data_IF_102926778260
#
_entry.id   IF_102926778260
#
_cell.length_a   1.000
_cell.length_b   1.000
_cell.length_c   1.000
_cell.angle_alpha   90.00
_cell.angle_beta   90.00
_cell.angle_gamma   90.00
#
_symmetry.space_group_name_H-M   'P 1'
#
loop_
_entity.id
_entity.type
_entity.pdbx_description
1 polymer ?
#
# COMPACT_ATOMS: atom_id res chain seq x y z
N UNK A 1 -18.62 20.95 0.09
CA UNK A 1 -17.59 20.56 0.84
C UNK A 1 -17.65 18.92 0.97
N UNK A 2 -16.72 18.22 -0.40
CA UNK A 2 -16.66 17.09 -0.22
C UNK A 2 -15.84 15.89 0.97
N UNK A 3 -16.43 15.34 1.68
CA UNK A 3 -15.92 14.10 2.39
C UNK A 3 -14.29 14.28 2.45
N UNK A 4 -13.74 14.74 1.41
CA UNK A 4 -12.34 14.43 1.47
C UNK A 4 -11.53 15.69 2.12
N UNK A 5 -12.33 17.48 1.65
CA UNK A 5 -11.44 18.26 2.39
C UNK A 5 -11.57 18.13 3.62
N UNK A 6 -12.76 17.59 4.56
CA UNK A 6 -12.97 17.24 5.87
C UNK A 6 -11.93 16.57 6.29
N UNK A 7 -11.82 15.37 5.65
CA UNK A 7 -10.12 14.30 5.73
C UNK A 7 -9.08 15.31 5.40
N UNK A 8 -8.78 15.51 4.53
CA UNK A 8 -7.64 16.35 5.00
C UNK A 8 -6.92 17.59 5.56
N UNK A 9 -8.13 18.17 5.62
CA UNK A 9 -8.24 19.13 7.16
C UNK A 9 -7.61 18.37 8.26
N UNK A 10 -8.28 17.33 8.54
CA UNK A 10 -8.09 16.80 10.07
C UNK A 10 -6.66 15.72 9.91
N UNK A 11 -6.33 15.46 9.27
CA UNK A 11 -5.37 14.35 8.94
C UNK A 11 -3.92 15.24 8.72
N UNK A 12 -3.99 16.54 8.29
CA UNK A 12 -2.97 17.88 8.14
C UNK A 12 -2.88 18.09 9.46
N UNK A 13 -4.22 18.32 10.79
CA UNK A 13 -3.74 18.67 12.09
C UNK A 13 -3.33 17.67 12.79
N UNK A 14 -3.29 16.14 12.53
CA UNK A 14 -2.82 15.54 13.29
C UNK A 14 -1.78 14.32 12.62
N UNK A 15 -0.43 14.80 12.02
CA UNK A 15 0.67 13.93 11.62
C UNK A 15 0.29 12.70 11.91
N UNK A 16 0.27 12.36 13.19
CA UNK A 16 0.87 11.28 13.87
C UNK A 16 -0.51 9.98 13.29
N UNK A 17 -1.45 10.47 12.99
CA UNK A 17 -2.66 9.57 12.15
C UNK A 17 -2.11 9.12 10.84
N UNK A 18 -1.51 9.77 10.14
CA UNK A 18 -1.22 9.98 8.48
C UNK A 18 -0.04 8.52 8.62
N UNK A 19 1.34 8.78 9.75
CA UNK A 19 2.11 7.56 9.78
C UNK A 19 1.33 6.41 10.59
N UNK A 20 0.47 6.61 11.16
CA UNK A 20 -0.11 5.36 11.86
C UNK A 20 -1.12 4.49 10.35
N UNK A 21 -1.71 5.05 9.75
CA UNK A 21 -2.22 4.67 8.70
C UNK A 21 -1.28 3.72 7.85
N UNK A 22 -0.12 5.12 7.29
CA UNK A 22 0.78 3.89 6.65
C UNK A 22 1.47 2.90 7.21
N UNK A 23 1.69 2.90 8.67
CA UNK A 23 1.99 1.84 9.12
C UNK A 23 1.12 0.98 9.21
N UNK A 24 -0.04 1.14 9.57
CA UNK A 24 -1.41 -0.21 9.39
C UNK A 24 -1.24 -0.73 7.91
N UNK A 25 -0.64 0.34 6.63
CA UNK A 25 -0.99 -0.42 5.51
C UNK A 25 0.23 -1.62 5.53
N UNK A 26 1.20 -1.50 5.83
CA UNK A 26 2.85 -2.82 5.94
C UNK A 26 2.24 -3.42 6.38
N UNK A 27 1.50 -3.14 8.06
CA UNK A 27 1.08 -4.50 8.94
C UNK A 27 0.46 -5.46 7.91
N UNK A 28 -0.67 -4.71 7.75
CA UNK A 28 -1.85 -5.54 6.71
C UNK A 28 -1.04 -6.53 5.75
N UNK A 29 0.15 -5.65 4.76
CA UNK A 29 0.46 -6.47 4.05
C UNK A 29 1.05 -7.75 4.76
N UNK A 30 2.31 -7.35 5.53
CA UNK A 30 2.81 -8.65 6.22
C UNK A 30 2.28 -9.00 7.22
N UNK A 31 1.06 -8.64 7.82
CA UNK A 31 -0.14 -9.41 8.11
C UNK A 31 -0.50 -10.78 7.33
N UNK A 32 -1.18 -10.61 6.51
CA UNK A 32 -1.50 -11.02 5.46
C UNK A 32 -0.76 -12.10 4.62
N UNK A 33 0.43 -11.61 4.06
CA UNK A 33 1.57 -12.81 4.13
C UNK A 33 1.45 -13.87 4.82
N UNK A 34 1.89 -13.57 6.30
CA UNK A 34 2.02 -14.09 7.62
C UNK A 34 0.98 -15.39 7.63
N UNK A 35 -0.41 -14.76 7.79
CA UNK A 35 -1.56 -15.64 7.58
C UNK A 35 -1.53 -16.70 6.51
N UNK A 36 -1.47 -16.13 5.36
CA UNK A 36 -1.22 -17.34 4.13
C UNK A 36 -0.22 -18.33 3.93
N UNK A 37 1.18 -17.70 4.32
CA UNK A 37 2.01 -19.06 4.71
C UNK A 37 1.61 -19.75 6.10
N UNK A 38 1.62 -19.08 7.06
CA UNK A 38 1.32 -20.10 8.57
C UNK A 38 -0.15 -20.98 7.76
N UNK A 39 -1.20 -20.61 7.67
CA UNK A 39 -2.28 -21.20 7.27
C UNK A 39 -2.79 -22.00 5.56
N UNK A 40 -1.24 -21.73 5.05
CA UNK A 40 -1.68 -22.67 3.79
C UNK A 40 -2.69 -23.85 3.49
N UNK A 41 -2.53 -24.46 4.34
CA UNK A 41 -2.91 -26.22 4.60
C UNK A 41 -4.25 -26.06 4.41
N UNK A 42 -4.80 -25.39 5.52
CA UNK A 42 -6.15 -25.08 6.16
C UNK A 42 -6.98 -24.34 4.91
N UNK A 43 -6.25 -23.49 4.47
CA UNK A 43 -6.59 -22.20 3.53
C UNK A 43 -6.66 -23.12 2.31
N UNK A 44 -6.21 -24.09 1.60
CA UNK A 44 -6.27 -25.16 0.71
C UNK A 44 -7.16 -26.06 0.60
N UNK A 45 -7.46 -26.40 2.21
CA UNK A 45 -8.44 -27.76 2.00
C UNK A 45 -10.14 -26.62 2.08
N UNK A 46 -9.78 -25.92 2.54
CA UNK A 46 -11.47 -25.00 2.73
C UNK A 46 -11.50 -24.64 1.22
N UNK A 47 -10.55 -24.17 0.47
CA UNK A 47 -11.08 -24.19 -0.97
C UNK A 47 -11.40 -24.98 -1.51
N UNK A 48 -10.59 -26.24 -1.26
CA UNK A 48 -11.16 -27.66 -2.05
C UNK A 48 -12.49 -27.87 -1.63
N UNK A 49 -13.06 -27.35 -0.74
CA UNK A 49 -14.33 -28.17 0.27
C UNK A 49 -15.83 -27.93 -0.80
N UNK A 50 -15.33 -26.43 -1.25
CA UNK A 50 -16.66 -26.13 -2.17
C UNK A 50 -16.05 -24.78 -3.25
N UNK A 51 -14.97 -25.03 -4.02
CA UNK A 51 -14.50 -24.60 -5.23
C UNK A 51 -15.10 -23.49 -5.79
N UNK A 52 -16.17 -23.66 -5.94
CA UNK A 52 -17.31 -22.22 -7.02
C UNK A 52 -17.62 -21.29 -6.06
N UNK A 53 -17.58 -21.70 -4.47
CA UNK A 53 -17.88 -20.52 -3.71
C UNK A 53 -16.66 -19.86 -3.30
N UNK A 54 -16.17 -20.75 -2.52
CA UNK A 54 -14.83 -20.43 -2.00
C UNK A 54 -13.72 -19.40 -2.24
N UNK A 55 -13.94 -20.15 -4.11
CA UNK A 55 -12.61 -19.03 -4.46
C UNK A 55 -13.29 -18.07 -4.95
N UNK A 56 -14.20 -17.54 -5.22
CA UNK A 56 -14.90 -15.98 -5.71
C UNK A 56 -14.72 -15.54 -3.94
N UNK A 57 -15.14 -16.11 -2.70
CA UNK A 57 -14.84 -15.43 -1.73
C UNK A 57 -13.75 -15.13 -1.17
N UNK A 58 -12.46 -15.59 -1.15
CA UNK A 58 -11.13 -15.54 -1.47
C UNK A 58 -10.33 -14.35 -2.16
N UNK A 59 -11.17 -14.46 -3.64
CA UNK A 59 -10.55 -13.31 -4.09
C UNK A 59 -11.22 -11.84 -4.02
N UNK A 60 -12.67 -12.11 -3.80
CA UNK A 60 -13.22 -10.53 -2.93
C UNK A 60 -12.54 -10.22 -1.40
N UNK A 61 -12.37 -10.88 -0.87
CA UNK A 61 -11.14 -10.58 0.02
C UNK A 61 -10.16 -10.39 0.19
N UNK A 62 -9.21 -11.08 -0.85
CA UNK A 62 -8.28 -10.63 -1.86
C UNK A 62 -8.31 -8.72 -1.87
N UNK A 63 -9.03 -8.65 -2.67
CA UNK A 63 -9.58 -7.16 -3.19
C UNK A 63 -9.59 -6.35 -2.98
N UNK A 64 -10.45 -7.01 -1.47
CA UNK A 64 -10.80 -6.10 0.03
C UNK A 64 -9.83 -5.42 0.55
N UNK A 65 -8.65 -6.34 0.76
CA UNK A 65 -7.20 -5.87 1.64
C UNK A 65 -6.46 -5.28 0.79
N UNK A 66 -6.61 -5.43 -0.06
CA UNK A 66 -6.09 -4.43 -1.49
C UNK A 66 -6.56 -3.10 -1.21
N UNK A 67 -7.78 -3.06 -1.31
CA UNK A 67 -8.25 -1.71 -1.50
C UNK A 67 -8.28 -1.34 -0.19
N UNK A 68 -8.44 -1.94 1.07
CA UNK A 68 -8.21 -0.93 2.53
C UNK A 68 -6.53 -0.69 2.28
N UNK A 69 -5.41 -1.51 2.07
CA UNK A 69 -4.24 -0.76 1.33
C UNK A 69 -4.13 0.03 1.16
N UNK A 70 -5.06 0.41 -0.28
CA UNK A 70 -4.64 1.47 -0.98
C UNK A 70 -5.17 2.44 -0.18
N UNK A 71 -6.33 2.57 0.27
CA UNK A 71 -6.83 3.77 0.92
C UNK A 71 -6.44 4.28 2.36
N UNK A 72 -5.77 3.30 3.13
CA UNK A 72 -4.41 3.85 4.50
C UNK A 72 -3.29 4.49 3.81
N UNK A 73 -2.78 3.69 2.46
CA UNK A 73 -1.45 4.45 1.69
C UNK A 73 -1.87 6.10 1.42
N UNK A 74 -3.50 5.92 0.77
CA UNK A 74 -3.94 7.32 0.09
C UNK A 74 -3.84 8.30 1.65
N UNK A 75 -4.29 7.86 2.80
CA UNK A 75 -4.82 8.42 3.42
C UNK A 75 -3.27 9.31 3.98
N UNK A 76 -2.55 8.30 4.42
CA UNK A 76 -0.80 8.51 4.83
C UNK A 76 -0.20 9.86 3.88
N UNK A 77 -0.67 9.88 2.46
CA UNK A 77 -0.01 10.43 1.24
C UNK A 77 -0.46 11.73 1.41
N UNK A 78 -1.64 12.13 1.77
CA UNK A 78 -2.22 13.55 1.88
C UNK A 78 -1.61 14.19 2.80
N UNK A 79 -0.33 14.05 3.33
CA UNK A 79 0.64 14.94 4.03
C UNK A 79 1.57 15.86 3.08
N UNK A 80 1.58 15.38 1.99
CA UNK A 80 2.81 15.17 0.79
C UNK A 80 2.26 16.26 -0.50
N UNK A 81 0.99 16.30 -0.20
CA UNK A 81 0.41 17.23 -1.27
C UNK A 81 0.43 18.47 -0.63
N UNK A 82 1.37 19.20 -1.38
CA UNK A 82 1.28 21.12 -1.37
C UNK A 82 -0.01 21.47 -2.10
N UNK A 83 0.09 22.80 -1.53
CA UNK A 83 -1.09 23.17 -1.19
C UNK A 83 -2.35 24.10 -2.41
N UNK A 84 -2.06 23.28 -3.68
CA UNK A 84 -2.45 24.10 -4.63
C UNK A 84 -3.78 22.72 -5.35
N UNK A 85 -2.87 21.18 -5.39
CA UNK A 85 -4.25 20.26 -5.76
C UNK A 85 -5.23 19.87 -5.07
N UNK A 86 -5.97 20.30 -5.75
CA UNK A 86 -7.73 20.04 -5.02
C UNK A 86 -7.89 18.72 -5.62
N UNK A 87 -7.13 17.61 -5.69
CA UNK A 87 -7.35 16.74 -6.64
C UNK A 87 -7.28 15.34 -5.21
N UNK A 88 -8.29 15.46 -4.56
CA UNK A 88 -8.41 14.23 -3.89
C UNK A 88 -8.49 12.60 -4.69
N UNK A 89 -7.31 11.85 -3.99
CA UNK A 89 -6.95 10.38 -5.28
C UNK A 89 -6.67 10.05 -6.26
N UNK A 90 -5.44 10.64 -6.29
CA UNK A 90 -4.68 10.43 -7.34
C UNK A 90 -3.40 9.50 -6.49
N UNK A 91 -3.34 8.14 -7.32
CA UNK A 91 -2.08 6.97 -7.43
C UNK A 91 -1.29 8.15 -6.70
N UNK A 92 -0.15 7.84 -5.37
CA UNK A 92 1.06 8.15 -5.22
C UNK A 92 1.63 9.29 -6.33
N UNK A 93 1.82 10.81 -6.19
CA UNK A 93 3.15 11.23 -6.25
C UNK A 93 4.26 10.84 -5.28
N UNK A 94 4.81 9.64 -5.77
CA UNK A 94 6.13 8.73 -4.80
C UNK A 94 6.93 9.87 -5.50
N UNK A 95 8.08 11.00 -4.77
CA UNK A 95 9.31 11.76 -5.07
C UNK A 95 9.24 11.37 -6.10
N UNK A 96 8.90 11.78 -7.36
CA UNK A 96 8.68 11.52 -8.78
C UNK A 96 9.77 12.72 -9.35
N UNK A 97 11.00 12.99 -8.96
CA UNK A 97 11.65 13.33 -10.11
C UNK A 97 11.65 12.67 -11.24
N UNK A 98 11.41 12.31 -11.83
CA UNK A 98 11.48 11.44 -13.38
C UNK A 98 10.68 10.04 -13.33
N UNK A 99 9.63 11.05 -14.12
CA UNK A 99 8.63 9.54 -14.54
C UNK A 99 9.54 9.18 -16.40
N UNK A 100 10.07 8.12 -16.09
CA UNK A 100 10.86 7.42 -17.16
C UNK A 100 11.41 6.22 -16.86
N UNK A 101 10.42 5.47 -18.14
CA UNK A 101 10.42 4.00 -17.98
C UNK A 101 10.58 3.05 -17.17
N UNK A 102 10.52 1.61 -16.73
CA UNK A 102 10.46 0.67 -15.92
C UNK A 102 12.44 0.59 -16.11
N UNK A 103 12.93 0.34 -16.96
CA UNK A 103 14.25 0.21 -16.94
C UNK A 103 15.06 0.97 -16.09
N UNK A 104 14.55 2.39 -16.04
CA UNK A 104 15.29 3.22 -15.20
C UNK A 104 15.09 3.36 -14.10
N UNK A 105 13.88 2.71 -13.80
CA UNK A 105 13.53 2.43 -12.44
C UNK A 105 14.28 1.24 -11.54
N UNK A 106 14.64 0.05 -12.65
CA UNK A 106 15.33 -0.90 -12.05
C UNK A 106 16.89 -0.52 -12.15
N UNK A 107 17.43 0.31 -12.92
CA UNK A 107 18.88 0.75 -12.62
C UNK A 107 19.24 1.49 -11.39
N UNK A 108 18.32 2.34 -11.45
CA UNK A 108 18.18 3.11 -10.42
C UNK A 108 17.93 2.60 -8.75
N UNK A 109 17.39 1.68 -9.10
CA UNK A 109 17.31 0.52 -7.72
C UNK A 109 18.47 -0.38 -7.57
N UNK A 110 19.49 -1.01 -8.92
CA UNK A 110 20.34 -1.69 -9.24
C UNK A 110 21.20 -0.84 -8.25
N UNK A 111 21.94 0.31 -8.80
CA UNK A 111 22.89 1.31 -8.39
C UNK A 111 22.44 1.23 -7.25
N UNK A 112 21.30 1.59 -6.14
CA UNK A 112 21.28 1.93 -5.15
C UNK A 112 21.57 0.96 -4.11
N UNK A 113 21.42 -0.81 -4.63
CA UNK A 113 21.68 -1.60 -3.83
C UNK A 113 23.01 -1.80 -3.43
N UNK A 114 23.77 -1.66 -4.97
CA UNK A 114 25.41 -1.64 -5.02
C UNK A 114 26.05 -0.58 -4.09
N UNK A 115 25.34 0.42 -3.86
CA UNK A 115 26.03 1.70 -2.67
C UNK A 115 25.63 1.10 -1.43
N UNK A 116 24.91 0.62 -1.12
CA UNK A 116 24.17 -0.53 0.42
C UNK A 116 25.56 -1.26 0.47
N UNK A 117 25.72 -1.80 -0.56
CA UNK A 117 26.50 -3.41 -0.53
C UNK A 117 27.68 -3.06 -0.20
N UNK A 118 28.42 -1.91 -0.63
CA UNK A 118 29.80 -1.00 -0.52
C UNK A 118 29.64 -0.37 1.30
N UNK A 119 28.43 -0.21 1.76
CA UNK A 119 28.56 0.99 3.08
C UNK A 119 29.27 -0.50 4.11
N UNK A 120 29.05 -1.46 3.49
CA UNK A 120 28.99 -3.01 4.67
C UNK A 120 30.47 -3.43 4.34
N UNK A 121 31.10 -3.45 3.57
CA UNK A 121 32.42 -3.65 3.78
C UNK A 121 33.83 -2.97 4.15
#
# INVERSE_FOLDING_TARGET
MSVCESLKGYTRKHERLADLFSLLAVALLFGTLYIVLAYHTPIVAWLKKDAVIHVPVAIALLVFDIFIMYMCLNIGATRYDDEEDERCFHTFKGRRSGSGSIGVMFSNWLHHMEQVGKKHR
#
